data_IF_834436314409
#
_entry.id   IF_834436314409
#
_cell.length_a   1.000
_cell.length_b   1.000
_cell.length_c   1.000
_cell.angle_alpha   90.00
_cell.angle_beta   90.00
_cell.angle_gamma   90.00
#
_symmetry.space_group_name_H-M   'P 1'
#
loop_
_entity.id
_entity.type
_entity.pdbx_description
1 polymer ?
#
# COMPACT_ATOMS: atom_id res chain seq x y z
N UNK A 1 23.00 7.23 9.02
CA UNK A 1 24.05 7.80 10.19
C UNK A 1 24.37 6.67 10.78
N UNK A 2 25.70 6.43 10.98
CA UNK A 2 25.94 5.10 11.86
C UNK A 2 26.11 5.82 13.40
N UNK A 3 25.89 4.77 14.25
CA UNK A 3 25.95 4.67 16.16
C UNK A 3 26.55 5.62 16.67
N UNK A 4 28.21 5.77 15.50
CA UNK A 4 29.05 6.92 15.91
C UNK A 4 28.86 8.22 15.84
N UNK A 5 27.93 9.05 14.51
CA UNK A 5 27.93 9.68 13.69
C UNK A 5 26.62 10.33 14.48
N UNK A 6 25.84 9.77 15.44
CA UNK A 6 24.68 9.79 16.12
C UNK A 6 24.61 8.99 17.12
N UNK A 7 25.23 9.03 18.01
CA UNK A 7 25.02 7.77 19.38
C UNK A 7 23.48 8.67 19.30
N UNK A 8 23.00 9.23 19.85
CA UNK A 8 21.67 9.31 20.60
C UNK A 8 20.66 8.91 19.40
N UNK A 9 20.52 9.08 18.34
CA UNK A 9 19.49 8.47 17.68
C UNK A 9 19.81 6.80 17.36
N UNK A 10 20.85 6.35 17.71
CA UNK A 10 21.42 5.26 17.57
C UNK A 10 21.27 4.50 19.09
N UNK A 11 20.65 5.29 19.76
CA UNK A 11 19.94 4.55 21.92
C UNK A 11 18.94 4.12 21.78
N UNK A 12 19.02 2.65 21.44
CA UNK A 12 17.35 2.13 21.96
C UNK A 12 16.45 2.52 23.06
N UNK A 13 17.32 3.59 24.48
CA UNK A 13 16.94 4.32 25.12
C UNK A 13 16.47 5.47 24.75
N UNK A 14 16.68 6.09 23.71
CA UNK A 14 16.21 7.35 23.33
C UNK A 14 14.91 6.83 22.59
N UNK A 15 15.01 5.47 21.93
CA UNK A 15 13.62 5.59 20.56
C UNK A 15 12.40 5.05 21.52
N UNK A 16 13.23 4.14 22.66
CA UNK A 16 11.53 3.84 23.61
C UNK A 16 11.32 5.28 24.30
N UNK A 17 12.07 6.26 25.01
CA UNK A 17 12.14 7.66 25.27
C UNK A 17 10.65 8.37 24.33
N UNK A 18 11.31 8.41 22.75
CA UNK A 18 10.26 8.92 21.93
C UNK A 18 9.35 8.09 21.96
N UNK A 19 9.01 6.80 21.89
CA UNK A 19 7.66 6.42 21.48
C UNK A 19 6.76 6.60 22.98
N UNK A 20 7.51 6.13 24.13
CA UNK A 20 6.34 6.72 25.13
C UNK A 20 6.10 7.97 25.78
N UNK A 21 6.97 8.60 24.37
CA UNK A 21 6.35 10.33 24.26
C UNK A 21 5.55 10.71 22.96
N UNK A 22 5.22 9.62 22.93
CA UNK A 22 3.97 9.36 21.48
C UNK A 22 4.85 10.34 20.29
N UNK A 23 5.73 10.53 20.08
CA UNK A 23 6.88 11.09 19.33
C UNK A 23 7.51 10.76 17.58
N UNK A 24 7.04 9.49 17.75
CA UNK A 24 7.14 8.65 16.70
C UNK A 24 6.09 8.21 15.76
N UNK A 25 6.29 9.00 14.48
CA UNK A 25 5.06 8.99 13.47
C UNK A 25 4.44 7.17 13.16
N UNK A 26 3.38 6.83 13.73
CA UNK A 26 2.58 5.81 13.68
C UNK A 26 3.02 4.59 14.09
N UNK A 27 4.00 4.83 15.33
CA UNK A 27 3.93 3.77 16.43
C UNK A 27 3.43 4.14 17.39
N UNK A 28 2.20 3.94 18.08
CA UNK A 28 1.42 3.73 18.91
C UNK A 28 1.62 2.67 20.49
N UNK A 29 2.16 3.18 21.33
CA UNK A 29 2.34 2.81 22.36
C UNK A 29 0.78 2.27 23.16
N UNK A 30 1.03 1.18 23.89
CA UNK A 30 -0.54 0.79 24.84
C UNK A 30 -0.16 0.62 26.08
N UNK A 31 -0.79 1.10 26.75
CA UNK A 31 -0.33 1.00 28.59
C UNK A 31 -1.51 -0.27 28.60
N UNK A 32 -0.35 -1.37 28.57
CA UNK A 32 -1.12 -2.64 28.61
C UNK A 32 -1.57 -3.35 29.99
N UNK A 33 -0.85 -2.61 31.04
CA UNK A 33 -1.11 -2.80 32.75
C UNK A 33 -2.33 -1.84 33.32
N UNK A 34 -2.45 -0.59 32.83
CA UNK A 34 -2.90 0.09 33.41
C UNK A 34 -2.75 1.46 34.02
N UNK A 35 -1.69 1.12 33.76
CA UNK A 35 -0.79 2.36 35.26
C UNK A 35 -0.62 3.82 35.23
N UNK A 36 -0.77 3.50 33.56
CA UNK A 36 -1.51 5.64 33.06
C UNK A 36 0.08 5.83 32.83
N UNK A 37 1.18 5.12 32.77
CA UNK A 37 2.52 5.42 32.37
C UNK A 37 3.15 4.20 31.36
N UNK A 38 3.22 4.81 30.34
CA UNK A 38 3.70 4.14 28.99
C UNK A 38 5.21 3.72 29.17
N UNK A 39 5.40 2.29 29.20
CA UNK A 39 6.75 1.66 29.53
C UNK A 39 6.86 0.28 28.89
N UNK A 40 7.38 -0.01 27.71
CA UNK A 40 7.72 -0.61 26.52
C UNK A 40 8.64 -1.74 27.14
N UNK A 41 9.46 -1.05 28.03
CA UNK A 41 10.40 -1.90 28.80
C UNK A 41 9.88 -2.80 29.92
N UNK A 42 8.15 -2.76 30.22
CA UNK A 42 7.79 -3.35 31.51
C UNK A 42 6.39 -4.22 30.77
N UNK A 43 6.66 -4.34 29.78
CA UNK A 43 5.71 -5.14 29.03
C UNK A 43 4.40 -4.44 28.77
N UNK A 44 4.41 -3.03 28.43
CA UNK A 44 3.64 -2.44 27.27
C UNK A 44 3.90 -2.75 25.82
N UNK A 45 3.07 -2.58 25.31
CA UNK A 45 2.97 -3.13 23.86
C UNK A 45 2.96 -2.05 23.02
N UNK A 46 3.30 -2.64 21.73
CA UNK A 46 3.37 -1.55 20.58
C UNK A 46 2.26 -1.98 19.53
N UNK A 47 1.53 -1.14 18.58
CA UNK A 47 1.09 -0.88 17.72
C UNK A 47 1.46 -0.48 16.41
N UNK A 48 1.06 -0.43 15.18
CA UNK A 48 1.21 0.14 14.08
C UNK A 48 -0.14 1.46 13.55
N UNK A 49 -0.02 2.42 13.42
CA UNK A 49 -1.16 3.05 12.52
C UNK A 49 -0.58 3.55 11.05
N UNK A 50 -1.76 3.74 10.63
CA UNK A 50 -2.10 4.05 9.27
C UNK A 50 -0.99 5.53 9.08
N UNK A 51 -0.72 6.31 9.93
CA UNK A 51 0.15 7.30 9.84
C UNK A 51 1.63 6.96 9.41
N UNK A 52 1.92 5.44 10.15
CA UNK A 52 3.36 4.83 9.16
C UNK A 52 3.61 5.24 7.88
N UNK A 53 2.92 4.83 6.94
CA UNK A 53 2.68 5.09 5.87
C UNK A 53 2.69 6.04 4.96
N UNK A 54 1.23 6.66 5.69
CA UNK A 54 0.63 7.87 5.25
C UNK A 54 0.72 9.53 6.24
N UNK A 55 1.87 9.76 6.69
CA UNK A 55 2.25 10.71 7.45
C UNK A 55 3.61 10.68 7.07
N UNK A 56 4.59 12.45 7.14
CA UNK A 56 5.87 12.36 6.73
C UNK A 56 6.08 13.64 7.99
N UNK A 57 7.32 14.21 8.24
CA UNK A 57 7.79 14.87 8.61
C UNK A 57 8.23 16.70 7.49
N UNK A 58 7.77 18.05 8.50
CA UNK A 58 8.20 19.30 7.86
C UNK A 58 9.58 19.02 7.58
N UNK A 59 10.49 18.44 8.21
CA UNK A 59 11.92 18.37 8.20
C UNK A 59 12.47 19.36 9.10
N UNK A 60 11.97 20.01 10.08
CA UNK A 60 12.43 21.31 10.52
C UNK A 60 13.47 21.19 11.54
N UNK A 61 13.32 20.35 12.10
CA UNK A 61 14.37 19.77 12.90
C UNK A 61 15.96 19.09 12.26
N UNK A 62 15.69 18.04 11.44
CA UNK A 62 16.49 17.37 10.92
C UNK A 62 15.77 16.37 9.50
N UNK A 63 16.70 16.59 8.68
CA UNK A 63 16.37 15.27 7.17
C UNK A 63 17.53 14.66 6.92
N UNK A 64 17.26 13.34 6.86
CA UNK A 64 18.48 12.60 6.28
C UNK A 64 18.15 11.96 5.39
N UNK A 65 18.61 12.35 4.32
CA UNK A 65 18.57 12.40 2.64
C UNK A 65 18.28 10.86 2.33
N UNK A 66 16.90 10.39 1.72
CA UNK A 66 17.09 9.15 1.30
C UNK A 66 16.39 8.10 2.52
N UNK A 67 16.36 8.69 4.06
CA UNK A 67 15.82 8.19 4.99
C UNK A 67 15.06 8.68 5.97
N UNK A 68 14.96 8.95 7.44
CA UNK A 68 13.72 9.53 8.15
C UNK A 68 14.21 11.18 8.45
N UNK A 69 12.87 11.92 9.06
CA UNK A 69 12.97 13.02 9.52
C UNK A 69 12.30 13.28 10.60
N UNK A 70 12.87 14.03 11.10
CA UNK A 70 12.55 14.75 12.42
C UNK A 70 11.87 16.43 12.40
N UNK A 71 10.41 16.55 13.14
CA UNK A 71 10.08 18.12 12.47
C UNK A 71 8.45 18.28 12.98
N UNK A 72 7.82 18.79 12.27
CA UNK A 72 6.52 18.88 12.25
C UNK A 72 5.61 17.95 11.94
N UNK A 73 4.57 17.42 12.06
CA UNK A 73 3.49 16.06 11.80
C UNK A 73 2.91 16.44 10.56
N UNK A 74 3.08 15.96 9.13
CA UNK A 74 2.21 16.29 7.99
C UNK A 74 1.60 15.09 7.86
N UNK A 75 0.81 14.89 7.92
CA UNK A 75 -0.90 14.26 7.63
C UNK A 75 -0.97 13.94 6.09
N UNK A 76 -1.27 12.71 5.58
CA UNK A 76 -1.95 12.41 4.30
C UNK A 76 -0.67 12.38 3.22
N UNK A 77 0.63 12.66 2.86
CA UNK A 77 1.74 12.15 2.17
C UNK A 77 2.02 11.16 1.91
N UNK A 78 2.02 10.04 1.24
CA UNK A 78 3.49 8.99 1.10
C UNK A 78 4.27 9.04 1.59
N UNK A 79 4.85 8.10 2.45
CA UNK A 79 5.97 7.71 3.02
C UNK A 79 6.77 7.20 2.42
N UNK A 80 7.48 7.49 1.48
CA UNK A 80 7.92 6.96 0.18
C UNK A 80 9.64 6.26 0.57
N UNK A 81 10.20 7.05 1.44
CA UNK A 81 11.16 6.40 2.00
C UNK A 81 11.30 5.03 3.26
N UNK A 82 10.18 5.13 3.46
CA UNK A 82 10.05 4.07 4.10
C UNK A 82 10.44 2.75 3.98
N UNK A 83 10.55 1.90 4.90
CA UNK A 83 11.36 0.57 4.40
C UNK A 83 10.30 -0.29 5.31
N UNK A 84 9.22 -0.80 4.88
CA UNK A 84 8.19 -1.79 5.81
C UNK A 84 8.51 -3.05 5.91
N UNK A 85 9.26 -3.19 4.69
CA UNK A 85 10.33 -5.11 5.10
C UNK A 85 10.91 -5.16 5.82
N UNK A 86 11.77 -4.23 6.11
CA UNK A 86 13.05 -4.01 7.14
C UNK A 86 12.50 -3.71 8.67
N UNK A 87 11.31 -3.26 8.40
CA UNK A 87 10.83 -2.67 9.97
C UNK A 87 9.93 -4.02 10.40
N UNK A 88 9.28 -4.70 9.34
CA UNK A 88 8.83 -5.97 9.84
C UNK A 88 9.83 -7.37 10.33
N UNK A 89 10.92 -7.46 9.25
CA UNK A 89 12.09 -8.14 9.38
C UNK A 89 12.76 -7.76 10.72
N UNK A 90 12.45 -6.76 11.43
CA UNK A 90 12.86 -6.32 13.07
C UNK A 90 12.05 -6.99 14.25
N UNK A 91 10.79 -6.89 13.56
CA UNK A 91 9.96 -8.03 14.27
C UNK A 91 10.70 -9.15 15.16
N UNK A 92 10.10 -9.31 16.50
CA UNK A 92 10.34 -10.56 16.91
C UNK A 92 9.89 -11.73 15.97
N UNK A 93 8.82 -11.86 15.75
CA UNK A 93 8.06 -13.00 14.54
C UNK A 93 7.86 -11.98 13.50
N UNK A 94 8.34 -12.19 12.56
CA UNK A 94 8.35 -11.84 11.22
C UNK A 94 7.33 -12.41 10.47
N UNK A 95 7.10 -13.91 10.98
CA UNK A 95 6.51 -15.18 10.15
C UNK A 95 4.80 -15.15 10.93
N UNK A 96 4.86 -14.68 11.18
CA UNK A 96 3.20 -13.51 11.56
C UNK A 96 2.70 -13.09 10.71
N UNK A 97 3.58 -12.31 9.68
CA UNK A 97 3.03 -11.33 8.58
C UNK A 97 2.32 -12.66 7.45
N UNK A 98 2.85 -13.76 7.32
CA UNK A 98 2.45 -14.73 6.59
C UNK A 98 1.81 -14.11 5.59
N UNK A 99 0.31 -14.35 5.69
CA UNK A 99 -0.97 -14.00 4.35
C UNK A 99 -0.50 -12.75 3.51
N UNK A 100 0.39 -11.89 3.99
CA UNK A 100 0.66 -10.80 2.96
C UNK A 100 2.11 -10.66 2.44
N UNK A 101 3.15 -12.44 2.79
CA UNK A 101 4.31 -12.92 2.02
C UNK A 101 3.93 -13.59 0.92
N UNK A 102 4.67 -13.47 -0.16
CA UNK A 102 4.74 -14.27 -1.02
C UNK A 102 4.93 -16.08 -0.89
N UNK A 103 4.36 -16.63 -0.77
CA UNK A 103 4.44 -17.73 -0.89
C UNK A 103 4.14 -18.83 -1.99
N UNK A 104 4.56 -19.89 -1.72
CA UNK A 104 4.02 -21.14 -2.39
C UNK A 104 2.92 -22.24 -2.32
N UNK A 105 1.92 -22.20 -3.00
CA UNK A 105 0.54 -22.45 -3.43
C UNK A 105 0.78 -23.49 -3.99
N UNK A 106 0.30 -24.89 -3.79
CA UNK A 106 -0.16 -26.04 -4.86
C UNK A 106 1.05 -26.34 -5.66
N UNK A 107 2.61 -25.87 -5.23
CA UNK A 107 3.92 -25.78 -5.96
C UNK A 107 4.31 -25.00 -6.93
N UNK A 108 3.23 -23.19 -6.91
CA UNK A 108 3.51 -22.21 -7.43
C UNK A 108 3.75 -21.20 -6.56
N UNK A 109 4.73 -20.39 -6.97
CA UNK A 109 4.71 -19.20 -6.69
C UNK A 109 5.06 -18.06 -7.50
N UNK A 110 4.22 -16.71 -7.14
CA UNK A 110 4.00 -15.79 -8.22
C UNK A 110 4.45 -14.70 -7.41
N UNK A 111 5.31 -13.67 -7.67
CA UNK A 111 5.62 -12.86 -7.10
C UNK A 111 7.39 -12.17 -7.65
N UNK A 112 7.78 -10.91 -6.91
CA UNK A 112 9.07 -10.40 -7.00
C UNK A 112 9.93 -11.46 -6.76
N UNK A 113 10.17 -12.67 -5.85
CA UNK A 113 10.96 -13.48 -5.23
C UNK A 113 10.95 -14.82 -6.19
N UNK A 114 12.29 -15.55 -6.23
CA UNK A 114 12.46 -16.58 -7.20
C UNK A 114 11.36 -17.40 -6.65
N UNK A 115 11.50 -17.78 -5.45
CA UNK A 115 10.63 -19.13 -4.67
C UNK A 115 10.10 -18.06 -3.56
N UNK A 116 8.69 -19.49 -3.25
CA UNK A 116 7.83 -18.53 -2.80
C UNK A 116 8.33 -19.16 -1.31
N UNK A 117 7.68 -18.46 0.26
CA UNK A 117 7.95 -18.76 1.92
C UNK A 117 7.00 -20.00 1.73
N UNK A 118 7.28 -20.57 2.93
CA UNK A 118 6.01 -22.10 3.49
C UNK A 118 5.67 -22.00 5.10
N UNK A 119 4.98 -22.71 5.41
CA UNK A 119 4.61 -23.47 6.44
C UNK A 119 6.12 -23.18 7.81
N UNK A 120 6.89 -24.03 7.17
CA UNK A 120 8.37 -24.33 7.54
C UNK A 120 9.19 -23.18 7.45
N UNK A 121 9.48 -22.24 7.08
CA UNK A 121 10.49 -20.99 6.32
C UNK A 121 10.49 -20.24 7.89
N UNK A 122 12.15 -20.40 7.43
CA UNK A 122 12.32 -19.91 9.32
C UNK A 122 12.32 -18.22 9.20
N UNK A 123 12.39 -17.77 10.75
CA UNK A 123 12.55 -16.72 10.54
C UNK A 123 13.59 -16.02 10.15
N UNK A 124 14.86 -16.42 9.75
CA UNK A 124 16.39 -15.85 8.69
C UNK A 124 15.46 -15.97 7.21
N UNK A 125 15.07 -17.19 7.26
CA UNK A 125 14.30 -17.03 5.91
C UNK A 125 13.38 -15.81 5.12
N UNK A 126 12.61 -15.45 6.24
CA UNK A 126 11.45 -14.46 5.98
C UNK A 126 12.15 -12.78 6.28
N UNK A 127 12.68 -12.72 6.93
CA UNK A 127 13.89 -11.46 7.07
C UNK A 127 14.60 -11.36 6.17
N UNK A 128 15.40 -12.82 5.33
CA UNK A 128 15.63 -12.16 4.00
C UNK A 128 15.20 -12.14 2.65
N UNK A 129 14.04 -12.63 2.98
CA UNK A 129 12.92 -12.21 1.90
C UNK A 129 12.74 -10.43 2.20
N UNK A 130 12.09 -10.23 3.04
CA UNK A 130 11.50 -8.79 3.93
C UNK A 130 12.60 -7.78 3.98
N UNK A 131 13.81 -7.86 3.74
CA UNK A 131 14.84 -7.60 4.15
C UNK A 131 15.60 -6.82 2.44
N UNK A 132 15.01 -7.92 1.73
CA UNK A 132 15.48 -7.54 0.27
C UNK A 132 14.73 -6.63 -0.78
N UNK A 133 15.19 -5.69 -1.30
CA UNK A 133 14.49 -4.36 -1.72
C UNK A 133 13.75 -4.88 -3.01
N UNK A 134 14.56 -5.60 -4.00
CA UNK A 134 14.55 -6.39 -5.20
C UNK A 134 12.99 -7.33 -4.89
N UNK A 135 12.68 -8.41 -3.48
CA UNK A 135 11.34 -8.43 -3.26
C UNK A 135 10.42 -7.85 -2.53
N UNK A 136 10.88 -7.10 -1.82
CA UNK A 136 10.05 -6.07 -0.98
C UNK A 136 9.99 -4.68 -0.85
N UNK A 137 10.13 -3.68 -2.06
CA UNK A 137 10.72 -2.30 -2.36
C UNK A 137 10.76 -1.45 -1.06
N UNK A 138 11.32 -0.25 -1.18
CA UNK A 138 11.07 1.29 -0.16
C UNK A 138 9.66 1.87 -0.47
N UNK A 139 9.10 2.27 -0.28
CA UNK A 139 8.14 2.90 -0.38
C UNK A 139 7.04 2.12 -0.61
N UNK A 140 7.02 0.81 -0.26
CA UNK A 140 6.06 -0.01 -0.84
C UNK A 140 5.16 -0.60 0.55
N UNK A 141 4.49 -1.44 0.43
CA UNK A 141 3.80 -2.30 1.75
C UNK A 141 2.81 -2.86 0.86
N UNK A 142 2.65 -4.38 1.04
CA UNK A 142 1.11 -5.56 0.60
C UNK A 142 0.20 -4.83 1.62
N UNK A 143 -0.83 -4.76 0.76
CA UNK A 143 -2.19 -4.36 1.02
C UNK A 143 -3.29 -5.42 0.90
N UNK A 144 -2.56 -6.56 0.83
CA UNK A 144 -3.90 -7.78 0.13
C UNK A 144 -3.19 -9.19 1.21
N UNK A 145 -3.95 -9.74 1.63
CA UNK A 145 -3.47 -11.19 1.91
C UNK A 145 -4.21 -12.46 0.81
N UNK A 146 -3.71 -12.38 -0.46
CA UNK A 146 -3.72 -13.35 -1.11
C UNK A 146 -1.74 -14.36 -1.21
N UNK A 147 -0.87 -13.98 -0.27
CA UNK A 147 -0.03 -15.00 -0.58
C UNK A 147 0.59 -14.14 -2.06
N UNK A 148 0.74 -13.58 -2.25
CA UNK A 148 1.77 -12.96 -3.77
C UNK A 148 3.05 -12.83 -3.25
N UNK A 149 3.14 -11.78 -2.55
CA UNK A 149 3.77 -10.78 -1.64
C UNK A 149 4.12 -9.69 -2.87
N UNK A 150 2.90 -8.74 -2.97
CA UNK A 150 2.81 -7.71 -4.38
C UNK A 150 2.88 -6.61 -3.56
N UNK A 151 3.67 -5.97 -3.12
CA UNK A 151 3.69 -4.86 -2.61
C UNK A 151 3.97 -3.45 -3.13
N UNK A 152 2.59 -2.97 -3.14
CA UNK A 152 2.54 -1.65 -3.90
C UNK A 152 2.66 -0.56 -3.54
N UNK A 153 3.29 0.71 -4.09
CA UNK A 153 3.45 1.77 -3.66
C UNK A 153 2.74 2.36 -2.57
N UNK A 154 3.09 2.77 -1.37
CA UNK A 154 2.49 3.09 -0.58
C UNK A 154 1.66 4.96 -1.11
N UNK A 155 0.27 4.92 -0.46
CA UNK A 155 -0.30 6.50 -1.91
C UNK A 155 -0.92 7.23 -0.61
N UNK A 156 -0.85 8.26 -1.27
CA UNK A 156 -1.57 9.45 0.13
C UNK A 156 -2.47 9.07 0.11
N UNK A 157 -3.23 10.03 1.38
CA UNK A 157 -4.47 9.80 2.02
C UNK A 157 -5.01 11.20 2.04
N UNK A 158 -4.34 12.22 1.41
CA UNK A 158 -4.87 13.36 1.29
C UNK A 158 -6.15 13.56 0.22
N UNK A 159 -6.83 14.44 0.92
CA UNK A 159 -8.16 14.85 -0.78
C UNK A 159 -8.77 13.69 -1.05
N UNK A 160 -9.11 12.63 -0.04
CA UNK A 160 -10.19 11.32 -0.34
C UNK A 160 -11.19 11.74 -0.99
N UNK A 161 -12.01 12.72 -0.65
CA UNK A 161 -13.07 13.86 -1.38
C UNK A 161 -12.98 13.68 -3.13
N UNK A 162 -11.75 13.89 -3.63
CA UNK A 162 -11.72 14.13 -5.04
C UNK A 162 -11.27 12.33 -5.57
N UNK A 163 -11.41 11.33 -5.40
CA UNK A 163 -11.16 9.84 -5.54
C UNK A 163 -11.53 9.10 -5.34
N UNK A 164 -12.61 7.99 -6.44
CA UNK A 164 -12.60 6.60 -6.31
C UNK A 164 -12.45 5.67 -7.08
N UNK A 165 -12.85 4.48 -7.17
CA UNK A 165 -12.88 3.54 -6.32
C UNK A 165 -11.71 3.63 -5.77
N UNK A 166 -11.80 3.22 -4.31
CA UNK A 166 -10.20 2.84 -3.33
C UNK A 166 -9.40 1.44 -3.41
N UNK A 167 -8.21 1.59 -3.63
CA UNK A 167 -7.25 0.20 -3.48
C UNK A 167 -6.92 0.14 -4.99
N UNK A 168 -5.76 -0.36 -4.89
CA UNK A 168 -5.08 -0.41 -6.13
C UNK A 168 -5.69 -0.68 -7.46
N UNK A 169 -6.68 -2.01 -6.90
CA UNK A 169 -7.82 -2.30 -8.39
C UNK A 169 -9.58 -1.76 -8.67
N UNK A 170 -9.30 -0.95 -7.23
CA UNK A 170 -10.85 -0.55 -6.95
C UNK A 170 -11.70 -1.22 -6.41
N UNK A 171 -11.30 -2.33 -5.59
CA UNK A 171 -11.84 -2.81 -4.69
C UNK A 171 -13.51 -2.38 -3.97
N UNK A 172 -13.02 -1.14 -3.58
CA UNK A 172 -14.17 -0.64 -2.61
C UNK A 172 -14.38 0.78 -3.60
N UNK A 173 -15.96 0.79 -3.08
CA UNK A 173 -16.24 1.97 -3.69
C UNK A 173 -16.57 3.08 -2.40
N UNK A 174 -16.61 2.62 -1.30
CA UNK A 174 -16.56 3.86 -0.14
C UNK A 174 -15.28 3.73 0.74
N UNK A 175 -14.72 4.79 0.90
CA UNK A 175 -13.76 4.75 2.23
C UNK A 175 -13.25 4.24 3.27
N UNK A 176 -14.45 4.61 4.19
CA UNK A 176 -14.90 3.59 5.29
C UNK A 176 -14.96 2.13 4.99
N UNK A 177 -14.72 1.47 4.22
CA UNK A 177 -14.80 0.20 3.35
C UNK A 177 -13.37 -0.54 3.44
N UNK A 178 -12.81 0.58 2.69
CA UNK A 178 -11.20 0.27 2.57
C UNK A 178 -10.61 0.38 3.72
N UNK A 179 -11.06 1.27 4.70
CA UNK A 179 -10.45 1.70 6.17
C UNK A 179 -10.81 0.56 6.67
N UNK A 180 -11.77 -0.25 7.15
CA UNK A 180 -12.58 -1.09 7.64
C UNK A 180 -11.71 -3.04 7.22
N UNK A 181 -11.20 -2.88 5.89
CA UNK A 181 -10.77 -3.81 5.22
C UNK A 181 -9.17 -3.69 5.78
N UNK A 182 -8.47 -2.75 5.88
CA UNK A 182 -7.17 -2.45 6.26
C UNK A 182 -7.00 -2.21 7.67
N UNK A 183 -8.13 -2.38 8.63
CA UNK A 183 -8.14 -2.68 10.25
C UNK A 183 -8.26 -4.54 10.32
N UNK A 184 -9.10 -4.48 9.62
CA UNK A 184 -9.61 -6.10 10.15
C UNK A 184 -8.56 -7.04 9.49
N UNK A 185 -8.12 -6.87 8.54
CA UNK A 185 -7.25 -7.91 7.59
C UNK A 185 -5.37 -7.44 7.94
N UNK A 186 -5.57 -5.95 7.20
CA UNK A 186 -3.44 -6.08 7.01
C UNK A 186 -3.31 -5.37 8.16
N UNK A 187 -3.94 -4.84 9.23
CA UNK A 187 -2.90 -4.63 10.32
C UNK A 187 -3.52 -5.29 11.28
N UNK A 188 -4.04 -6.19 11.16
CA UNK A 188 -4.65 -7.85 12.06
C UNK A 188 -5.25 -9.11 11.07
N UNK A 189 -3.76 -9.21 10.43
CA UNK A 189 -4.09 -10.45 9.43
C UNK A 189 -4.77 -11.85 10.34
N UNK A 190 -4.64 -12.02 11.92
CA UNK A 190 -5.33 -13.23 12.34
C UNK A 190 -6.27 -13.45 12.38
N UNK A 191 -7.40 -12.21 11.99
CA UNK A 191 -8.62 -11.81 12.05
C UNK A 191 -9.16 -13.17 10.37
N UNK A 192 -8.13 -13.57 9.99
CA UNK A 192 -8.09 -14.44 9.00
C UNK A 192 -8.42 -16.07 9.22
N UNK A 193 -8.27 -16.47 10.35
CA UNK A 193 -7.99 -17.45 11.04
C UNK A 193 -9.33 -17.81 12.21
N UNK A 194 -10.31 -16.81 12.25
CA UNK A 194 -11.74 -16.97 12.89
C UNK A 194 -12.42 -17.72 11.61
N UNK A 195 -13.80 -18.27 11.71
CA UNK A 195 -14.51 -19.09 10.97
C UNK A 195 -15.08 -18.26 9.71
N UNK A 196 -15.49 -16.87 9.83
CA UNK A 196 -15.36 -15.32 8.30
C UNK A 196 -14.32 -15.61 7.41
N UNK A 197 -12.93 -15.51 8.17
CA UNK A 197 -11.81 -15.34 7.82
C UNK A 197 -11.28 -16.37 6.88
N UNK A 198 -11.53 -17.77 7.48
CA UNK A 198 -11.10 -18.64 6.23
C UNK A 198 -12.52 -18.64 5.76
N UNK A 199 -13.47 -18.36 5.50
CA UNK A 199 -14.36 -18.88 4.21
C UNK A 199 -13.80 -17.29 3.62
N UNK A 200 -13.89 -16.26 4.12
CA UNK A 200 -13.23 -15.36 3.23
C UNK A 200 -12.03 -15.62 2.27
N UNK A 201 -11.03 -16.41 2.69
CA UNK A 201 -9.79 -17.21 1.68
C UNK A 201 -10.06 -18.20 1.09
N UNK A 202 -11.36 -19.06 1.72
CA UNK A 202 -11.59 -19.99 0.77
C UNK A 202 -12.68 -19.17 -0.81
N UNK A 203 -13.40 -18.34 -0.41
CA UNK A 203 -14.40 -17.61 -1.30
C UNK A 203 -13.01 -17.01 -2.30
N UNK A 204 -12.10 -16.30 -2.23
CA UNK A 204 -11.57 -15.64 -2.84
C UNK A 204 -10.25 -16.41 -3.24
N UNK A 205 -9.68 -17.56 -2.97
CA UNK A 205 -8.36 -18.55 -3.77
C UNK A 205 -8.92 -19.98 -3.51
N UNK A 206 -10.57 -20.09 -3.32
CA UNK A 206 -10.45 -21.98 -2.90
C UNK A 206 -9.77 -22.63 -2.25
N UNK A 207 -8.95 -23.96 -3.03
CA UNK A 207 -7.91 -24.75 -2.60
C UNK A 207 -6.70 -23.47 -1.58
N UNK A 208 -6.34 -22.59 -2.67
CA UNK A 208 -5.05 -21.87 -2.08
C UNK A 208 -5.25 -21.53 -0.98
N UNK A 209 -6.82 -20.97 -0.35
CA UNK A 209 -7.37 -20.08 0.30
C UNK A 209 -7.36 -20.83 1.79
N UNK A 210 -7.57 -22.50 1.27
CA UNK A 210 -7.31 -23.35 2.67
C UNK A 210 -6.20 -23.29 3.07
N UNK A 211 -5.21 -23.60 1.87
CA UNK A 211 -3.79 -23.83 2.24
C UNK A 211 -3.22 -22.70 2.90
N UNK A 212 -3.28 -21.70 2.52
CA UNK A 212 -3.05 -20.04 3.01
C UNK A 212 -3.30 -20.50 4.51
N UNK A 213 -5.24 -20.51 4.98
CA UNK A 213 -5.45 -20.86 6.77
C UNK A 213 -4.88 -21.59 7.23
N UNK A 214 -4.38 -22.86 7.00
CA UNK A 214 -3.84 -23.99 7.54
C UNK A 214 -2.48 -23.65 7.95
N UNK A 215 -1.59 -23.03 6.89
CA UNK A 215 -0.36 -22.87 6.88
C UNK A 215 -0.21 -21.83 7.67
N UNK A 216 -1.04 -20.60 7.96
CA UNK A 216 -0.23 -19.17 8.88
C UNK A 216 -1.18 -20.17 10.08
N UNK A 217 -2.20 -20.52 10.29
CA UNK A 217 -3.05 -21.31 11.37
C UNK A 217 -0.94 -21.69 12.32
N UNK A 218 -0.59 -23.04 11.49
CA UNK A 218 0.13 -23.18 11.64
C UNK A 218 1.46 -23.11 12.65
N UNK A 219 1.69 -21.81 11.99
CA UNK A 219 2.84 -20.58 12.31
C UNK A 219 2.69 -19.80 13.54
N UNK A 220 0.88 -19.53 13.65
CA UNK A 220 0.71 -19.02 14.54
C UNK A 220 1.01 -19.78 16.25
N UNK A 221 0.93 -21.13 15.36
CA UNK A 221 1.23 -22.18 16.57
C UNK A 221 2.39 -22.35 16.96
N UNK A 222 3.23 -22.42 16.01
CA UNK A 222 5.04 -22.66 16.21
C UNK A 222 5.59 -21.77 17.20
N UNK A 223 5.03 -20.58 16.89
CA UNK A 223 5.38 -19.54 17.57
C UNK A 223 4.78 -18.69 18.36
N UNK A 224 3.99 -19.24 18.87
CA UNK A 224 3.44 -18.93 20.18
C UNK A 224 2.33 -17.57 20.01
N UNK A 225 1.91 -16.84 18.73
CA UNK A 225 0.83 -16.23 18.92
C UNK A 225 -0.19 -16.67 19.68
N UNK A 226 -1.37 -15.93 20.86
CA UNK A 226 -2.51 -16.24 21.27
C UNK A 226 -2.91 -14.79 21.49
N UNK A 227 -4.31 -15.14 21.59
CA UNK A 227 -5.25 -14.17 22.16
C UNK A 227 -5.49 -13.06 21.08
N UNK A 228 -5.68 -13.63 20.01
CA UNK A 228 -6.13 -12.92 18.39
C UNK A 228 -7.91 -13.37 18.61
N UNK A 229 -8.33 -12.28 17.04
CA UNK A 229 -8.08 -11.37 16.93
C UNK A 229 -7.53 -10.12 17.89
N UNK A 230 -6.43 -9.35 17.49
CA UNK A 230 -5.84 -8.00 18.08
C UNK A 230 -6.57 -6.82 18.06
N UNK A 231 -7.47 -6.51 16.70
CA UNK A 231 -8.25 -5.54 16.50
C UNK A 231 -9.61 -5.80 16.88
N UNK A 232 -10.41 -4.86 17.93
CA UNK A 232 -11.87 -5.31 18.35
C UNK A 232 -12.85 -4.26 17.24
N UNK A 233 -13.47 -5.63 16.66
CA UNK A 233 -14.21 -5.90 15.51
C UNK A 233 -15.57 -6.57 15.96
N UNK A 234 -17.14 -6.08 15.54
CA UNK A 234 -17.86 -6.78 16.06
C UNK A 234 -18.30 -7.73 14.20
N UNK A 235 -19.39 -8.22 14.69
CA UNK A 235 -20.06 -9.46 13.33
C UNK A 235 -21.26 -8.32 13.20
N UNK A 236 -21.18 -7.65 11.69
CA UNK A 236 -22.11 -6.69 11.30
C UNK A 236 -22.44 -7.19 10.05
N UNK A 237 -22.31 -7.87 9.36
CA UNK A 237 -22.25 -8.51 7.79
C UNK A 237 -22.07 -9.45 7.27
N UNK A 238 -21.82 -10.00 5.98
CA UNK A 238 -21.69 -11.36 5.35
C UNK A 238 -20.07 -11.15 4.74
N UNK A 239 -19.50 -12.08 4.80
CA UNK A 239 -18.52 -12.67 4.12
C UNK A 239 -18.34 -12.23 3.23
N UNK A 240 -17.64 -11.72 2.31
CA UNK A 240 -17.52 -10.67 1.06
C UNK A 240 -17.88 -9.83 0.85
N UNK A 241 -18.81 -8.90 1.63
CA UNK A 241 -19.80 -7.65 1.66
C UNK A 241 -18.52 -7.12 1.25
N UNK A 242 -18.65 -5.32 0.79
CA UNK A 242 -18.07 -4.55 0.76
C UNK A 242 -17.25 -3.88 2.30
N UNK A 243 -18.19 -3.68 2.93
CA UNK A 243 -18.68 -2.79 4.20
C UNK A 243 -17.35 -3.60 5.36
N UNK A 244 -17.39 -5.22 4.94
CA UNK A 244 -17.33 -6.72 6.37
C UNK A 244 -16.53 -7.35 5.52
N UNK A 245 -15.41 -7.45 4.23
CA UNK A 245 -15.24 -8.30 4.12
C UNK A 245 -14.96 -9.82 4.39
N UNK A 246 -14.46 -9.53 5.88
CA UNK A 246 -14.22 -10.65 7.03
C UNK A 246 -15.52 -10.68 7.67
N UNK A 247 -16.98 -10.38 7.59
CA UNK A 247 -17.78 -10.72 7.77
C UNK A 247 -17.41 -9.55 9.50
N UNK A 248 -16.86 -8.72 9.51
CA UNK A 248 -15.96 -8.01 11.03
C UNK A 248 -16.10 -6.49 10.40
N UNK A 249 -16.80 -5.44 11.46
CA UNK A 249 -16.11 -3.89 11.38
C UNK A 249 -16.01 -3.47 12.45
N UNK A 250 -14.96 -2.71 11.95
CA UNK A 250 -14.55 -1.92 13.95
C UNK A 250 -15.85 -0.74 13.44
N UNK A 251 -15.16 -0.01 14.60
CA UNK A 251 -16.48 1.12 15.15
C UNK A 251 -16.68 1.94 14.22
N UNK A 252 -18.27 2.11 13.70
CA UNK A 252 -18.79 2.78 12.45
C UNK A 252 -18.55 4.01 12.42
N UNK A 253 -18.43 4.27 13.39
CA UNK A 253 -18.21 6.18 13.97
C UNK A 253 -16.83 6.59 13.57
N UNK A 254 -15.83 5.90 14.20
CA UNK A 254 -14.57 6.41 14.33
C UNK A 254 -14.06 5.99 12.71
N UNK A 255 -14.76 5.35 11.91
CA UNK A 255 -14.59 5.08 10.42
C UNK A 255 -15.16 6.11 9.15
N UNK A 256 -16.48 6.87 10.40
CA UNK A 256 -16.81 8.13 9.77
C UNK A 256 -16.32 9.51 10.20
N UNK A 257 -15.72 9.33 11.04
CA UNK A 257 -14.70 10.51 12.08
C UNK A 257 -13.42 10.84 10.57
N UNK A 258 -12.73 9.13 10.67
CA UNK A 258 -11.68 9.12 9.48
C UNK A 258 -11.72 9.92 8.52
N UNK A 259 -12.53 9.23 7.58
CA UNK A 259 -12.99 9.97 6.37
C UNK A 259 -13.51 11.37 6.29
N UNK A 260 -14.05 11.75 7.33
CA UNK A 260 -14.19 13.14 7.61
C UNK A 260 -12.89 13.88 7.67
N UNK A 261 -11.82 13.60 8.20
CA UNK A 261 -10.30 13.76 8.30
C UNK A 261 -9.39 13.53 7.50
N UNK A 262 -9.59 12.53 6.32
CA UNK A 262 -9.39 11.91 5.63
C UNK A 262 -9.46 13.34 4.08
N UNK A 263 -10.80 13.22 4.00
CA UNK A 263 -11.29 14.69 3.13
C UNK A 263 -10.95 15.98 2.98
N UNK A 264 -10.51 16.63 4.17
CA UNK A 264 -10.12 17.54 5.34
C UNK A 264 -8.88 17.96 4.51
N UNK A 265 -7.62 16.67 4.60
CA UNK A 265 -6.33 16.66 4.38
C UNK A 265 -6.17 17.35 3.37
N UNK A 266 -5.07 18.35 3.41
CA UNK A 266 -4.66 18.98 2.21
C UNK A 266 -3.74 18.67 1.50
N UNK A 267 -3.50 18.46 0.15
CA UNK A 267 -2.46 17.91 -0.91
C UNK A 267 -1.72 18.58 -0.54
N UNK A 268 -0.55 18.48 -0.33
CA UNK A 268 0.81 19.96 -0.12
C UNK A 268 1.08 20.53 -1.66
N UNK A 269 1.57 21.65 -1.71
CA UNK A 269 1.76 22.47 -2.43
C UNK A 269 2.56 22.11 -3.83
N UNK A 270 2.29 22.15 -5.30
CA UNK A 270 3.22 21.73 -6.30
C UNK A 270 4.81 22.59 -5.91
N UNK A 271 5.57 22.28 -7.03
CA UNK A 271 6.83 22.03 -6.54
C UNK A 271 6.65 23.95 -7.88
N UNK A 272 7.91 24.86 -6.91
CA UNK A 272 7.78 25.74 -7.95
C UNK A 272 8.54 25.45 -9.46
N UNK A 273 8.02 26.12 -10.22
CA UNK A 273 7.84 25.65 -11.77
C UNK A 273 8.63 26.64 -12.47
N UNK A 274 9.23 26.68 -13.47
CA UNK A 274 9.22 27.19 -14.81
C UNK A 274 7.80 27.46 -15.17
N UNK A 275 7.32 28.64 -15.18
CA UNK A 275 6.22 28.95 -16.16
C UNK A 275 5.73 28.88 -17.00
N UNK A 276 6.96 29.27 -18.03
CA UNK A 276 7.02 28.88 -19.67
C UNK A 276 6.84 27.56 -19.76
N UNK A 277 7.96 26.85 -19.00
CA UNK A 277 7.78 25.22 -19.62
C UNK A 277 6.71 24.55 -19.12
N UNK A 278 6.24 24.98 -17.89
CA UNK A 278 5.16 24.17 -17.34
C UNK A 278 3.85 24.62 -18.49
N UNK A 279 3.79 26.09 -19.09
CA UNK A 279 2.95 26.28 -20.19
C UNK A 279 2.84 25.06 -20.93
N UNK A 280 4.00 24.93 -21.65
CA UNK A 280 4.49 24.17 -23.06
C UNK A 280 3.97 22.46 -22.08
N UNK A 281 4.11 22.29 -21.13
CA UNK A 281 4.18 20.98 -20.60
C UNK A 281 2.46 20.96 -20.30
N UNK A 282 1.71 22.01 -20.06
CA UNK A 282 0.22 21.79 -20.28
C UNK A 282 -0.13 21.45 -21.82
N UNK A 283 -0.06 22.28 -22.51
CA UNK A 283 -0.23 21.69 -23.63
C UNK A 283 -0.21 20.53 -24.23
N UNK A 284 0.76 19.88 -24.14
CA UNK A 284 1.23 18.60 -24.15
C UNK A 284 -0.03 17.48 -23.24
N UNK A 285 -0.10 17.97 -22.21
CA UNK A 285 -0.96 17.16 -21.68
C UNK A 285 -2.03 16.89 -22.12
N UNK A 286 -3.12 18.16 -22.32
CA UNK A 286 -4.09 18.57 -23.05
C UNK A 286 -4.10 17.35 -24.57
N UNK A 287 -3.13 17.05 -24.97
CA UNK A 287 -3.01 16.97 -26.35
C UNK A 287 -2.76 15.44 -26.39
N UNK A 288 -2.39 14.74 -25.15
CA UNK A 288 -2.15 13.55 -24.77
C UNK A 288 -2.53 12.89 -23.84
N UNK A 289 -2.78 13.35 -22.56
CA UNK A 289 -3.30 12.79 -21.43
C UNK A 289 -4.80 12.68 -20.93
N UNK A 290 -5.24 13.90 -21.38
CA UNK A 290 -6.85 14.12 -21.04
C UNK A 290 -8.31 13.11 -20.72
N UNK A 291 -7.44 11.71 -22.08
CA UNK A 291 -8.36 10.85 -21.80
C UNK A 291 -8.85 10.43 -20.99
N UNK A 292 -7.34 10.10 -19.65
CA UNK A 292 -8.07 9.61 -18.73
C UNK A 292 -7.22 10.45 -17.06
N UNK A 293 -6.79 11.35 -17.46
CA UNK A 293 -6.15 12.59 -16.68
C UNK A 293 -6.77 14.01 -16.59
N UNK A 294 -7.06 14.52 -15.46
CA UNK A 294 -7.66 15.65 -15.37
C UNK A 294 -6.49 16.89 -15.67
N UNK A 295 -6.66 17.74 -16.30
CA UNK A 295 -5.52 18.94 -16.04
C UNK A 295 -5.63 19.78 -14.75
N UNK A 296 -7.16 19.88 -14.39
CA UNK A 296 -7.37 20.46 -13.16
C UNK A 296 -7.80 19.34 -12.20
N UNK A 297 -6.47 19.91 -11.05
CA UNK A 297 -6.28 18.54 -9.67
C UNK A 297 -7.79 18.96 -8.78
N UNK A 298 -8.47 20.24 -8.54
CA UNK A 298 -9.16 20.22 -7.58
C UNK A 298 -11.08 19.56 -8.23
N UNK A 299 -10.71 18.84 -9.39
CA UNK A 299 -11.92 18.13 -9.86
C UNK A 299 -11.82 16.55 -9.60
N UNK A 300 -12.97 16.13 -9.12
CA UNK A 300 -13.04 14.63 -8.69
C UNK A 300 -12.67 13.74 -10.09
N UNK A 301 -11.41 12.56 -9.66
CA UNK A 301 -11.01 11.82 -10.85
C UNK A 301 -12.02 11.02 -11.47
N UNK A 302 -12.41 10.90 -12.34
CA UNK A 302 -13.24 10.46 -13.17
C UNK A 302 -13.77 8.38 -12.25
N UNK A 303 -14.89 7.92 -11.58
CA UNK A 303 -14.57 6.89 -10.98
C UNK A 303 -14.92 5.43 -11.87
N UNK A 304 -13.81 5.65 -12.94
CA UNK A 304 -14.10 4.44 -13.98
C UNK A 304 -12.92 3.82 -13.68
N UNK A 305 -12.95 2.72 -14.18
CA UNK A 305 -11.65 1.31 -14.23
C UNK A 305 -11.15 1.89 -15.32
N UNK A 306 -9.59 1.81 -15.78
CA UNK A 306 -8.69 1.84 -16.49
C UNK A 306 -9.07 0.25 -16.93
N UNK A 307 -9.23 -0.49 -17.99
CA UNK A 307 -9.10 -1.75 -18.40
C UNK A 307 -7.60 -2.05 -18.75
N UNK A 308 -7.18 -3.21 -17.71
CA UNK A 308 -5.72 -3.74 -17.64
C UNK A 308 -4.98 -3.62 -19.84
N UNK A 309 -5.72 -3.94 -20.23
CA UNK A 309 -5.51 -4.08 -21.80
C UNK A 309 -4.78 -2.80 -22.61
N UNK A 310 -5.64 -1.64 -22.10
CA UNK A 310 -5.76 -0.18 -22.31
C UNK A 310 -4.26 0.35 -21.92
N UNK A 311 -3.94 -0.08 -20.27
CA UNK A 311 -2.60 0.85 -20.42
C UNK A 311 -1.68 -0.50 -19.94
N UNK A 312 -1.74 -1.48 -20.36
CA UNK A 312 -0.80 -2.42 -21.04
C UNK A 312 -0.53 -3.38 -22.28
N UNK A 313 -0.32 -3.06 -23.04
CA UNK A 313 -0.23 -3.72 -24.61
C UNK A 313 -0.03 -4.87 -24.45
N UNK A 314 1.19 -5.65 -23.55
CA UNK A 314 1.73 -6.85 -23.82
C UNK A 314 0.33 -7.45 -22.67
N UNK A 315 -0.09 -6.85 -21.96
CA UNK A 315 -1.48 -7.87 -21.14
C UNK A 315 -1.87 -9.00 -21.59
N UNK A 316 -1.44 -9.79 -21.27
CA UNK A 316 -1.90 -11.60 -21.73
C UNK A 316 -2.33 -12.60 -20.04
N UNK A 317 -3.09 -12.56 -19.60
CA UNK A 317 -3.44 -12.62 -18.37
C UNK A 317 -3.69 -14.13 -19.43
N UNK A 318 -3.52 -15.50 -17.94
CA UNK A 318 -3.60 -16.83 -18.05
C UNK A 318 -3.97 -17.52 -17.06
N UNK A 319 -5.08 -18.41 -16.29
CA UNK A 319 -5.87 -18.71 -15.78
C UNK A 319 -4.66 -19.60 -14.62
N UNK A 320 -4.36 -19.32 -13.48
CA UNK A 320 -3.79 -19.71 -12.36
C UNK A 320 -4.08 -20.66 -11.10
N UNK A 321 -5.16 -20.52 -11.12
CA UNK A 321 -6.01 -20.73 -9.89
C UNK A 321 -7.69 -20.93 -9.37
N UNK A 322 -8.34 -21.53 -8.83
CA UNK A 322 -9.59 -21.39 -8.52
C UNK A 322 -9.89 -20.60 -7.95
N UNK A 323 -11.36 -20.02 -7.96
CA UNK A 323 -12.41 -19.26 -6.69
C UNK A 323 -12.88 -20.17 -6.06
N UNK A 324 -13.50 -19.91 -5.32
CA UNK A 324 -14.24 -20.48 -3.72
C UNK A 324 -15.89 -20.56 -4.61
N UNK A 325 -16.38 -18.50 -4.50
CA UNK A 325 -17.27 -18.22 -5.19
C UNK A 325 -17.06 -18.01 -6.52
N UNK A 326 -17.84 -18.92 -7.34
CA UNK A 326 -18.55 -18.66 -9.21
C UNK A 326 -18.61 -17.16 -9.33
N UNK A 327 -19.35 -16.41 -8.40
CA UNK A 327 -19.21 -14.74 -9.00
C UNK A 327 -18.05 -13.90 -9.26
N UNK A 328 -16.94 -14.07 -8.86
CA UNK A 328 -15.89 -13.66 -8.94
C UNK A 328 -14.97 -13.99 -10.28
N UNK A 329 -14.29 -13.29 -10.55
CA UNK A 329 -13.65 -13.41 -12.04
C UNK A 329 -12.60 -14.31 -11.72
N UNK A 330 -11.64 -14.97 -12.86
CA UNK A 330 -11.09 -16.06 -12.90
C UNK A 330 -9.38 -15.46 -12.05
N UNK A 331 -8.82 -16.58 -11.29
CA UNK A 331 -7.40 -15.86 -10.68
C UNK A 331 -6.84 -15.78 -11.76
N UNK A 332 -6.51 -14.68 -12.67
CA UNK A 332 -5.69 -14.47 -13.70
C UNK A 332 -4.34 -14.21 -13.49
N UNK A 333 -3.04 -13.91 -14.32
CA UNK A 333 -1.94 -13.44 -14.00
C UNK A 333 -1.17 -13.58 -15.55
N UNK A 334 -0.52 -12.29 -15.45
CA UNK A 334 0.28 -11.80 -16.65
C UNK A 334 1.48 -11.78 -16.18
N UNK A 335 2.71 -12.32 -16.94
CA UNK A 335 4.16 -11.98 -17.14
C UNK A 335 4.31 -10.74 -16.48
N UNK A 336 5.66 -10.56 -15.25
CA UNK A 336 5.70 -9.73 -15.14
C UNK A 336 5.07 -9.45 -13.78
N UNK A 337 5.67 -8.08 -12.98
CA UNK A 337 5.33 -7.85 -11.84
C UNK A 337 4.03 -7.00 -11.78
N UNK A 338 3.95 -6.29 -12.55
CA UNK A 338 2.65 -5.13 -12.91
C UNK A 338 0.88 -5.79 -12.71
N UNK A 339 0.87 -6.93 -12.97
CA UNK A 339 -0.18 -8.00 -12.28
C UNK A 339 -0.46 -8.45 -11.46
N UNK A 340 0.84 -8.54 -10.53
CA UNK A 340 0.71 -9.39 -9.18
C UNK A 340 -0.06 -9.02 -8.05
N UNK A 341 -0.58 -7.58 -7.72
CA UNK A 341 -1.39 -7.05 -6.95
C UNK A 341 -3.25 -7.91 -7.00
N UNK A 342 -3.25 -7.75 -8.78
CA UNK A 342 -4.52 -7.84 -9.05
C UNK A 342 -5.00 -9.74 -9.01
N UNK A 343 -3.82 -10.34 -9.01
CA UNK A 343 -4.04 -11.99 -9.29
C UNK A 343 -5.41 -12.82 -8.94
N UNK A 344 -5.51 -12.59 -7.46
CA UNK A 344 -6.49 -12.71 -6.26
C UNK A 344 -7.59 -11.77 -6.08
N UNK A 345 -6.96 -10.20 -5.66
CA UNK A 345 -8.12 -9.29 -5.50
C UNK A 345 -7.92 -8.11 -6.69
N UNK A 346 -9.05 -8.53 -6.93
CA UNK A 346 -9.50 -7.09 -7.99
C UNK A 346 -10.72 -6.45 -8.00
N UNK A 347 -11.64 -5.70 -8.46
CA UNK A 347 -12.95 -5.54 -8.49
C UNK A 347 -13.99 -6.00 -9.02
N UNK A 348 -14.13 -7.75 -9.16
CA UNK A 348 -14.86 -8.34 -9.30
C UNK A 348 -15.69 -8.57 -7.83
N UNK A 349 -15.15 -8.56 -6.69
CA UNK A 349 -15.34 -7.84 -5.52
C UNK A 349 -16.66 -7.34 -5.33
N UNK A 350 -16.88 -6.18 -6.36
CA UNK A 350 -18.28 -5.39 -6.20
C UNK A 350 -18.80 -5.99 -7.88
N UNK A 351 -18.38 -6.87 -8.64
CA UNK A 351 -18.91 -7.38 -9.74
C UNK A 351 -18.70 -6.28 -11.01
N UNK A 352 -17.30 -5.72 -10.72
CA UNK A 352 -16.77 -4.69 -12.04
C UNK A 352 -15.42 -5.49 -12.66
N UNK A 353 -15.06 -4.91 -13.58
CA UNK A 353 -14.34 -5.27 -14.63
C UNK A 353 -12.70 -5.12 -13.52
N UNK A 354 -11.73 -6.28 -13.60
CA UNK A 354 -10.28 -6.19 -13.59
C UNK A 354 -9.53 -4.86 -14.45
N UNK A 355 -9.27 -3.99 -13.45
CA UNK A 355 -8.63 -2.51 -14.57
C UNK A 355 -7.90 -2.09 -12.73
N UNK A 356 -7.33 -0.64 -13.15
CA UNK A 356 -6.68 -0.04 -11.82
C UNK A 356 -7.73 0.88 -12.31
N UNK A 357 -7.75 1.75 -11.04
CA UNK A 357 -7.79 2.70 -10.53
C UNK A 357 -7.29 4.26 -10.57
N UNK A 358 -8.19 5.08 -11.51
CA UNK A 358 -7.17 6.29 -11.75
C UNK A 358 -6.66 7.19 -10.25
N UNK A 359 -5.23 7.27 -10.31
CA UNK A 359 -4.65 8.18 -9.19
C UNK A 359 -4.67 9.62 -9.31
N UNK A 360 -4.86 10.31 -8.01
CA UNK A 360 -4.47 11.92 -7.64
C UNK A 360 -3.72 11.75 -8.64
N UNK A 361 -3.31 13.03 -9.40
CA UNK A 361 -2.30 13.75 -10.24
C UNK A 361 -1.50 14.95 -9.08
N UNK A 362 -1.88 14.74 -7.70
CA UNK A 362 -1.12 15.41 -6.66
C UNK A 362 0.11 15.07 -5.95
N UNK A 363 1.18 15.58 -5.70
CA UNK A 363 1.93 15.29 -4.89
C UNK A 363 3.36 14.92 -6.24
N UNK A 364 3.20 15.02 -6.79
CA UNK A 364 4.03 14.36 -7.70
C UNK A 364 5.48 14.83 -7.84
N UNK A 365 5.96 16.12 -7.14
CA UNK A 365 7.53 16.48 -7.14
C UNK A 365 8.09 15.70 -5.75
N UNK A 366 7.23 15.15 -5.18
CA UNK A 366 7.96 14.19 -4.10
C UNK A 366 7.97 12.64 -4.32
N UNK A 367 7.12 12.54 -5.11
CA UNK A 367 7.11 11.11 -5.74
C UNK A 367 8.17 10.63 -6.22
N UNK A 368 9.54 9.57 -5.57
CA UNK A 368 10.45 9.16 -6.23
C UNK A 368 9.87 7.81 -6.88
N UNK A 369 8.69 7.28 -7.23
CA UNK A 369 8.08 6.12 -7.50
C UNK A 369 7.04 5.55 -8.13
N UNK A 370 6.51 5.33 -9.29
CA UNK A 370 5.51 5.73 -10.29
C UNK A 370 5.15 4.06 -10.27
N UNK A 371 3.78 3.72 -10.55
CA UNK A 371 2.86 2.90 -10.91
C UNK A 371 2.61 2.54 -9.78
N UNK A 372 1.59 1.23 -9.55
CA UNK A 372 1.24 1.01 -8.00
C UNK A 372 2.09 -0.48 -8.07
N UNK A 373 3.19 -0.67 -8.70
CA UNK A 373 3.99 -2.01 -8.47
C UNK A 373 5.58 -0.96 -8.51
N UNK A 374 5.62 0.29 -7.96
CA UNK A 374 6.71 0.63 -7.97
C UNK A 374 7.52 0.50 -9.16
N UNK A 375 7.59 0.27 -10.17
CA UNK A 375 8.49 -0.08 -10.92
C UNK A 375 9.54 0.79 -12.00
N UNK A 376 8.56 2.09 -11.66
CA UNK A 376 9.86 3.44 -12.70
C UNK A 376 9.98 4.35 -11.57
N UNK A 377 11.26 5.01 -12.03
CA UNK A 377 11.75 5.56 -10.72
C UNK A 377 11.71 7.24 -10.61
N UNK A 378 11.05 7.73 -11.89
CA UNK A 378 10.88 8.88 -11.98
C UNK A 378 9.46 9.38 -13.05
N UNK A 379 9.48 10.58 -13.29
CA UNK A 379 8.40 11.32 -13.84
C UNK A 379 8.79 11.02 -15.58
N UNK A 380 10.39 11.40 -15.72
CA UNK A 380 10.78 11.79 -17.02
C UNK A 380 11.14 9.90 -17.35
N UNK A 381 11.48 8.67 -16.60
CA UNK A 381 11.39 7.44 -16.87
C UNK A 381 10.14 7.00 -17.05
N UNK A 382 8.97 7.24 -16.38
CA UNK A 382 7.43 7.21 -16.83
C UNK A 382 7.18 7.16 -18.25
N UNK A 383 7.80 8.53 -18.61
CA UNK A 383 7.48 9.50 -20.17
C UNK A 383 8.49 8.75 -20.94
N UNK A 384 9.10 7.70 -20.79
CA UNK A 384 10.44 7.55 -21.71
C UNK A 384 9.92 6.73 -22.58
N UNK A 385 10.06 6.82 -23.75
CA UNK A 385 10.06 5.47 -24.74
C UNK A 385 10.82 4.04 -25.09
N UNK A 386 12.12 4.53 -24.37
CA UNK A 386 13.58 3.41 -23.71
C UNK A 386 12.79 2.39 -23.05
N UNK A 387 11.24 2.86 -22.41
CA UNK A 387 10.98 1.54 -21.73
C UNK A 387 9.64 0.56 -22.12
N UNK A 388 9.76 0.77 -23.33
CA UNK A 388 9.09 0.26 -24.75
C UNK A 388 7.18 0.08 -24.76
N UNK A 389 7.05 -0.07 -25.87
CA UNK A 389 5.43 0.08 -26.30
C UNK A 389 4.49 -0.87 -25.74
N UNK A 390 4.93 -1.91 -24.59
CA UNK A 390 4.95 -2.81 -24.65
C UNK A 390 4.85 -3.29 -22.98
N UNK A 391 5.63 -1.61 -22.59
CA UNK A 391 5.47 -1.57 -20.81
C UNK A 391 4.10 -1.09 -20.14
N UNK A 392 3.92 -1.31 -19.17
CA UNK A 392 2.53 -0.81 -18.31
C UNK A 392 2.84 0.86 -18.39
N UNK A 393 1.42 1.58 -18.55
CA UNK A 393 1.90 2.94 -19.07
C UNK A 393 2.26 3.42 -20.31
N UNK A 394 2.06 3.34 -21.26
CA UNK A 394 3.03 3.13 -22.23
C UNK A 394 3.23 4.76 -23.57
N UNK A 395 2.39 5.17 -22.43
CA UNK A 395 2.15 7.12 -23.12
C UNK A 395 3.61 7.76 -22.68
N UNK A 396 3.81 8.28 -23.71
CA UNK A 396 5.62 8.19 -23.74
C UNK A 396 5.68 10.07 -24.89
N UNK A 397 6.76 10.74 -24.92
CA UNK A 397 7.20 11.94 -25.48
C UNK A 397 8.38 11.23 -25.73
N UNK A 398 8.24 11.09 -27.20
CA UNK A 398 9.86 10.99 -27.60
C UNK A 398 11.13 11.91 -27.67
N UNK A 399 10.38 12.99 -27.71
CA UNK A 399 11.52 14.08 -27.47
C UNK A 399 11.91 14.54 -26.45
N UNK A 400 13.10 14.92 -25.45
CA UNK A 400 14.01 14.99 -24.54
C UNK A 400 13.28 16.52 -23.78
N UNK A 401 12.88 16.99 -24.67
CA UNK A 401 13.13 18.98 -24.52
C UNK A 401 11.05 19.10 -24.20
N UNK A 402 10.33 18.04 -24.92
CA UNK A 402 8.94 17.73 -24.71
C UNK A 402 8.66 17.21 -23.33
N UNK A 403 9.20 16.27 -23.24
CA UNK A 403 9.29 15.35 -21.91
C UNK A 403 9.87 16.07 -20.65
N UNK A 404 11.12 17.01 -20.78
CA UNK A 404 11.33 18.15 -19.81
C UNK A 404 10.19 19.13 -19.71
N UNK A 405 9.40 19.70 -20.60
CA UNK A 405 8.07 20.65 -19.71
C UNK A 405 7.00 19.61 -19.47
N UNK A 406 6.70 18.27 -19.51
CA UNK A 406 6.15 18.03 -19.52
C UNK A 406 6.23 17.40 -17.56
N UNK A 407 7.54 17.42 -17.68
CA UNK A 407 7.70 16.77 -16.00
C UNK A 407 7.58 18.07 -15.11
N UNK A 408 8.15 19.56 -15.88
CA UNK A 408 8.09 20.55 -15.29
C UNK A 408 6.19 20.69 -14.90
N UNK A 409 5.72 20.69 -16.05
CA UNK A 409 4.00 21.09 -15.62
C UNK A 409 3.47 19.63 -14.22
N UNK A 410 3.82 18.79 -14.50
CA UNK A 410 3.63 17.83 -13.62
C UNK A 410 3.91 18.04 -12.23
N UNK A 411 4.96 18.20 -12.05
CA UNK A 411 5.78 18.30 -10.62
C UNK A 411 5.13 19.99 -9.87
N UNK A 412 4.44 20.99 -11.06
CA UNK A 412 4.02 21.99 -10.44
C UNK A 412 2.32 21.70 -10.22
N UNK A 413 1.92 20.44 -10.10
CA UNK A 413 0.26 20.44 -9.85
C UNK A 413 -0.06 20.12 -8.51
N UNK A 414 -1.19 21.05 -8.26
CA UNK A 414 -1.85 21.28 -6.76
C UNK A 414 -3.02 21.49 -7.37
N UNK A 415 -3.92 21.43 -6.22
CA UNK A 415 -5.22 21.62 -6.34
C UNK A 415 -5.70 23.48 -6.16
N UNK A 416 -5.04 24.30 -6.30
CA UNK A 416 -5.17 25.80 -7.01
C UNK A 416 -4.49 26.02 -8.08
N UNK A 417 -3.44 24.60 -8.93
CA UNK A 417 -3.16 24.70 -10.50
C UNK A 417 -4.76 24.60 -11.25
N UNK A 418 -4.96 25.63 -11.99
CA UNK A 418 -6.21 25.89 -12.72
C UNK A 418 -5.18 25.59 -13.83
#
# INVERSE_FOLDING_TARGET
MSPRNAPTLNDPKTTVALINANAVVGVVPKDSNGNGKLDIMKGDKVGIACTICHTITDKSVFDLPKGGSIGRRVDGPAALTLNVGKLLAMAANSRAFYPNLQQTFLGVSIGRAPSGLGPDSTEAEVDAYLSNPAYYPVGTFDETQDGNGNPVKNTPLFRQDLAAPYGSAGEFRLLDDISNSSYTTNLDPTTLLTPEGRQFLEMKAGPAGKQMASEYEKILKDTGVAGYPFVKAEMTGKVGDPASIVGRRVDNQKLLDMNAYLDKLQAPAGAKVNAQMAARGRELFRGNCTQCHNVDQSKFVPPILVDMKTIWPAYLPIPVGKRGDSKLSTILNSSGIFDDKMIVVDASDRGEKRGNAMPLLLDLARTTIFLHDASVASLDKLLDPSRGKNAPHPFYLADPAQRTDMVEFLKGLDTNAK
#
